data_IF_960239487036
#
_entry.id   IF_960239487036
#
_cell.length_a   1.000
_cell.length_b   1.000
_cell.length_c   1.000
_cell.angle_alpha   90.00
_cell.angle_beta   90.00
_cell.angle_gamma   90.00
#
_symmetry.space_group_name_H-M   'P 1'
#
loop_
_entity.id
_entity.type
_entity.pdbx_description
1 polymer ?
#
# COMPACT_ATOMS: atom_id res chain seq x y z
N UNK A 1 -60.48 -22.29 17.22
CA UNK A 1 -59.92 -20.88 17.07
C UNK A 1 -58.32 -20.80 17.01
N UNK A 2 -58.03 -20.33 15.95
CA UNK A 2 -57.47 -19.35 15.25
C UNK A 2 -56.49 -18.63 16.58
N UNK A 3 -55.45 -18.48 16.44
CA UNK A 3 -54.41 -17.91 15.18
C UNK A 3 -53.42 -18.10 15.15
N UNK A 4 -52.57 -17.47 14.02
CA UNK A 4 -50.84 -17.80 13.78
C UNK A 4 -50.92 -16.54 14.47
N UNK A 5 -49.80 -16.21 14.39
CA UNK A 5 -48.24 -15.50 14.09
C UNK A 5 -47.29 -15.52 14.12
N UNK A 6 -46.68 -15.19 12.54
CA UNK A 6 -45.61 -15.53 12.37
C UNK A 6 -44.63 -14.41 12.43
N UNK A 7 -43.57 -14.12 13.04
CA UNK A 7 -42.55 -12.92 13.18
C UNK A 7 -41.10 -13.12 12.74
N UNK A 8 -41.11 -12.94 11.58
CA UNK A 8 -39.90 -12.76 10.68
C UNK A 8 -39.20 -11.97 11.57
N UNK A 9 -37.75 -12.38 11.79
CA UNK A 9 -36.89 -10.95 12.05
C UNK A 9 -35.77 -11.68 11.56
N UNK A 10 -35.61 -10.66 10.32
CA UNK A 10 -34.66 -10.84 9.36
C UNK A 10 -33.54 -9.68 9.52
N UNK A 11 -32.51 -9.85 10.16
CA UNK A 11 -31.81 -8.96 10.67
C UNK A 11 -30.32 -8.83 9.46
N UNK A 12 -30.57 -7.76 8.78
CA UNK A 12 -29.67 -7.20 7.97
C UNK A 12 -28.02 -7.37 7.70
N UNK A 13 -27.49 -8.44 7.49
CA UNK A 13 -25.81 -8.84 7.18
C UNK A 13 -25.69 -7.71 6.72
N UNK A 14 -25.35 -5.90 7.13
CA UNK A 14 -24.91 -4.64 6.55
C UNK A 14 -23.06 -5.68 6.00
N UNK A 15 -22.54 -6.50 4.90
CA UNK A 15 -21.62 -6.26 3.92
C UNK A 15 -20.25 -5.26 4.22
N UNK A 16 -19.42 -4.78 4.69
CA UNK A 16 -18.48 -3.56 4.66
C UNK A 16 -17.50 -4.63 3.56
N UNK A 17 -17.83 -4.24 2.57
CA UNK A 17 -16.81 -4.67 1.27
C UNK A 17 -16.78 -3.44 0.37
N UNK A 18 -16.00 -2.34 1.33
CA UNK A 18 -15.75 -1.17 0.72
C UNK A 18 -14.23 -0.88 1.07
N UNK A 19 -13.21 -1.51 0.52
CA UNK A 19 -11.33 -0.59 0.56
C UNK A 19 -10.90 -1.88 -0.53
N UNK A 20 -11.28 -3.11 -0.70
CA UNK A 20 -10.18 -4.20 -1.56
C UNK A 20 -9.74 -3.76 -2.60
N UNK A 21 -10.43 -2.86 -3.81
CA UNK A 21 -10.10 -2.64 -4.79
C UNK A 21 -8.60 -2.06 -5.39
N UNK A 22 -8.42 -0.90 -4.62
CA UNK A 22 -6.80 -0.37 -4.22
C UNK A 22 -5.83 -1.16 -4.12
N UNK A 23 -5.82 -2.01 -3.19
CA UNK A 23 -4.69 -3.14 -3.07
C UNK A 23 -4.79 -4.10 -4.15
N UNK A 24 -5.61 -4.27 -4.49
CA UNK A 24 -4.86 -5.29 -5.91
C UNK A 24 -4.28 -5.01 -6.73
N UNK A 25 -4.86 -3.78 -7.38
CA UNK A 25 -4.23 -2.83 -8.28
C UNK A 25 -2.43 -2.42 -8.02
N UNK A 26 -2.42 -2.15 -6.73
CA UNK A 26 -0.97 -1.81 -6.48
C UNK A 26 -0.09 -3.16 -6.56
N UNK A 27 -0.60 -4.61 -5.80
CA UNK A 27 0.39 -5.45 -6.20
C UNK A 27 0.86 -6.21 -7.31
N UNK A 28 -0.36 -5.87 -7.97
CA UNK A 28 -0.35 -5.67 -9.77
C UNK A 28 0.51 -5.09 -10.48
N UNK A 29 0.66 -4.06 -10.11
CA UNK A 29 1.59 -2.99 -10.59
C UNK A 29 2.64 -3.07 -10.12
N UNK A 30 3.14 -3.62 -8.72
CA UNK A 30 4.82 -3.08 -8.05
C UNK A 30 5.42 -4.85 -8.68
N UNK A 31 4.33 -5.52 -8.29
CA UNK A 31 5.21 -7.50 -8.58
C UNK A 31 6.08 -6.97 -10.27
N UNK A 32 5.66 -6.05 -11.08
CA UNK A 32 6.09 -6.01 -12.70
C UNK A 32 7.13 -4.94 -12.18
N UNK A 33 7.41 -4.61 -11.31
CA UNK A 33 8.72 -3.33 -11.76
C UNK A 33 9.85 -3.56 -11.91
N UNK A 34 10.42 -4.68 -11.62
CA UNK A 34 11.70 -5.62 -11.55
C UNK A 34 11.61 -6.95 -12.11
N UNK A 35 12.49 -7.03 -12.95
CA UNK A 35 13.16 -8.44 -13.37
C UNK A 35 13.43 -9.37 -12.41
N UNK A 36 13.24 -10.94 -13.11
CA UNK A 36 13.69 -11.45 -12.18
C UNK A 36 15.54 -11.46 -11.65
N UNK A 37 15.52 -11.68 -10.33
CA UNK A 37 17.17 -11.66 -9.90
C UNK A 37 17.08 -10.17 -9.47
N UNK A 38 16.68 -8.97 -9.47
CA UNK A 38 16.95 -7.33 -9.75
C UNK A 38 16.59 -7.15 -7.94
N UNK A 39 14.63 -6.83 -7.78
CA UNK A 39 14.34 -6.54 -6.62
C UNK A 39 13.15 -7.40 -6.80
N UNK A 40 12.61 -8.16 -5.46
CA UNK A 40 11.41 -8.60 -5.31
C UNK A 40 10.30 -7.86 -4.72
N UNK A 41 9.43 -7.99 -5.53
CA UNK A 41 7.76 -6.96 -4.21
C UNK A 41 7.58 -8.23 -3.21
N UNK A 42 7.61 -7.63 -1.94
CA UNK A 42 7.14 -8.26 -0.52
C UNK A 42 5.84 -8.02 -0.29
N UNK A 43 5.10 -6.82 -1.09
CA UNK A 43 3.79 -6.21 -0.11
C UNK A 43 3.74 -4.64 0.27
N UNK A 44 2.90 -4.60 0.68
CA UNK A 44 3.22 -2.95 0.97
C UNK A 44 2.26 -3.17 2.82
N UNK A 45 2.59 -1.79 3.26
CA UNK A 45 1.66 -1.74 4.48
C UNK A 45 1.38 -0.04 4.67
N UNK A 46 0.26 0.14 5.43
CA UNK A 46 -0.47 1.07 5.10
C UNK A 46 0.18 1.53 6.91
N UNK A 47 0.29 2.99 7.21
CA UNK A 47 0.74 3.16 8.80
C UNK A 47 -0.33 4.93 8.41
N UNK A 48 -1.19 4.34 9.35
CA UNK A 48 -2.58 5.06 9.48
C UNK A 48 -1.78 6.34 10.73
N UNK A 49 -2.41 7.49 10.37
CA UNK A 49 -2.11 8.80 11.70
C UNK A 49 -1.28 8.23 13.18
N UNK A 50 -2.65 7.94 13.74
CA UNK A 50 -2.76 7.29 14.74
C UNK A 50 -1.65 6.21 15.38
N UNK A 51 -1.18 5.96 14.28
CA UNK A 51 0.05 4.74 14.69
C UNK A 51 1.49 5.46 14.64
N UNK A 52 1.40 6.89 14.14
CA UNK A 52 2.38 7.62 13.92
C UNK A 52 3.05 8.41 15.49
N UNK A 53 4.29 8.16 15.38
CA UNK A 53 4.93 8.82 17.08
C UNK A 53 4.39 10.51 16.83
N UNK A 54 4.00 10.99 17.69
CA UNK A 54 3.96 12.65 18.00
C UNK A 54 5.35 13.31 17.64
N UNK A 55 6.61 12.59 17.75
CA UNK A 55 8.14 12.78 17.37
C UNK A 55 8.29 12.38 16.34
N UNK A 56 7.61 11.98 15.17
CA UNK A 56 8.23 11.73 13.73
C UNK A 56 7.63 13.06 13.24
N UNK A 57 8.94 13.21 11.98
CA UNK A 57 8.87 14.61 10.87
C UNK A 57 7.74 14.18 10.56
N UNK A 58 6.48 13.21 10.15
CA UNK A 58 5.45 12.67 9.34
C UNK A 58 4.07 12.91 10.08
N UNK A 59 3.55 13.49 9.94
CA UNK A 59 2.13 13.43 10.77
C UNK A 59 0.90 13.30 9.72
N UNK A 60 0.94 12.30 8.67
CA UNK A 60 0.18 12.30 8.14
C UNK A 60 0.14 10.68 7.45
N UNK A 61 -0.72 10.07 6.67
CA UNK A 61 -0.94 8.52 6.43
C UNK A 61 -0.06 8.53 5.49
N UNK A 62 0.41 7.54 5.41
CA UNK A 62 1.51 7.08 4.52
C UNK A 62 0.72 5.38 4.34
N UNK A 63 1.66 5.34 2.94
CA UNK A 63 2.05 3.34 2.73
C UNK A 63 3.69 3.40 2.23
N UNK A 64 4.01 2.29 2.68
CA UNK A 64 5.48 1.69 2.18
C UNK A 64 5.59 0.87 1.21
N UNK A 65 5.54 0.77 0.17
CA UNK A 65 5.81 -0.43 -0.58
C UNK A 65 6.98 -1.52 -0.56
N UNK A 66 7.16 -2.42 -0.20
CA UNK A 66 8.40 -3.16 0.31
C UNK A 66 9.06 -4.12 -0.87
N UNK A 67 10.58 -3.97 -1.19
CA UNK A 67 11.37 -4.57 -1.85
C UNK A 67 12.29 -5.42 -1.34
N UNK A 68 12.67 -6.63 -1.68
CA UNK A 68 14.11 -7.46 -1.18
C UNK A 68 15.04 -7.97 -2.36
N UNK A 69 16.29 -7.27 -2.40
CA UNK A 69 17.35 -7.42 -3.34
C UNK A 69 17.71 -9.24 -3.21
N UNK A 70 17.70 -9.91 -3.73
CA UNK A 70 17.85 -11.26 -3.55
C UNK A 70 19.06 -11.81 -3.29
N UNK A 71 20.20 -10.52 -3.14
CA UNK A 71 21.67 -11.02 -2.85
C UNK A 71 21.89 -9.83 -1.88
N UNK A 72 23.27 -9.18 -1.93
CA UNK A 72 23.69 -8.16 -0.87
C UNK A 72 22.72 -6.74 -1.01
N UNK A 73 22.85 -5.95 -0.38
CA UNK A 73 22.14 -4.57 -0.75
C UNK A 73 23.48 -3.83 -2.10
N UNK A 74 22.71 -3.55 -2.45
CA UNK A 74 23.79 -2.86 -3.96
C UNK A 74 24.41 -1.56 -3.56
N UNK A 75 24.95 -1.06 -4.50
CA UNK A 75 25.60 0.24 -4.39
C UNK A 75 25.14 1.60 -4.16
N UNK A 76 24.98 1.95 -3.43
CA UNK A 76 24.12 3.22 -3.42
C UNK A 76 23.36 4.11 -5.02
N UNK A 77 24.52 4.26 -5.34
CA UNK A 77 23.52 4.60 -7.05
C UNK A 77 22.83 3.91 -7.62
N UNK A 78 23.05 2.98 -7.34
CA UNK A 78 22.16 1.37 -7.92
C UNK A 78 20.60 1.36 -7.24
N UNK A 79 21.03 1.83 -6.17
CA UNK A 79 19.84 1.94 -4.71
C UNK A 79 18.87 2.83 -5.08
N UNK A 80 19.41 4.18 -5.59
CA UNK A 80 18.97 5.96 -5.86
C UNK A 80 18.31 4.89 -7.25
N UNK A 81 19.00 4.32 -8.06
CA UNK A 81 18.01 3.88 -9.37
C UNK A 81 16.95 3.53 -8.88
N UNK A 82 16.73 2.54 -8.37
CA UNK A 82 15.96 0.77 -7.97
C UNK A 82 14.59 2.10 -7.57
N UNK A 83 15.00 2.72 -6.14
CA UNK A 83 14.21 3.97 -5.70
C UNK A 83 13.51 4.69 -6.32
N UNK A 84 14.03 5.25 -7.18
CA UNK A 84 13.42 6.37 -8.74
C UNK A 84 13.13 5.33 -9.40
N UNK A 85 13.25 4.31 -9.77
CA UNK A 85 12.19 3.39 -10.83
C UNK A 85 10.96 3.05 -10.26
N UNK A 86 10.97 2.50 -9.03
CA UNK A 86 9.90 2.25 -8.43
C UNK A 86 8.89 3.32 -8.08
N UNK A 87 9.00 4.92 -7.60
CA UNK A 87 8.49 5.78 -6.92
C UNK A 87 8.00 6.29 -8.46
N UNK A 88 8.79 6.65 -9.82
CA UNK A 88 8.12 6.85 -11.16
C UNK A 88 7.25 5.75 -11.59
N UNK A 89 7.30 4.64 -11.58
CA UNK A 89 6.16 3.68 -11.85
C UNK A 89 5.00 3.97 -11.39
N UNK A 90 4.94 4.06 -9.91
CA UNK A 90 3.85 4.34 -9.05
C UNK A 90 3.27 5.87 -9.52
N UNK A 91 4.09 6.95 -9.77
CA UNK A 91 3.21 8.10 -9.95
C UNK A 91 2.98 8.49 -11.06
N UNK A 92 3.86 7.63 -12.10
CA UNK A 92 3.03 7.53 -13.63
C UNK A 92 1.79 6.91 -13.56
N UNK A 93 1.60 6.20 -12.79
CA UNK A 93 -0.16 5.42 -12.58
C UNK A 93 -0.87 6.29 -12.03
N UNK A 94 -1.99 7.38 -12.73
CA UNK A 94 -2.48 8.28 -12.07
C UNK A 94 -3.81 7.70 -11.44
N UNK A 95 -4.07 6.82 -11.82
CA UNK A 95 -5.66 6.53 -11.51
C UNK A 95 -5.12 5.74 -9.91
N UNK A 96 -4.16 5.01 -9.90
CA UNK A 96 -3.81 4.80 -8.30
C UNK A 96 -3.32 5.37 -7.54
N UNK A 97 -2.56 7.03 -7.84
CA UNK A 97 -2.31 7.83 -7.23
C UNK A 97 -3.67 8.65 -6.85
N UNK A 98 -4.53 8.81 -7.56
CA UNK A 98 -6.07 9.14 -7.28
C UNK A 98 -6.74 8.19 -6.36
N UNK A 99 -6.59 6.95 -6.05
CA UNK A 99 -7.59 6.35 -5.14
C UNK A 99 -6.56 6.53 -4.27
N UNK A 100 -5.68 6.16 -4.01
CA UNK A 100 -4.68 6.23 -2.48
C UNK A 100 -4.71 7.74 -1.97
N UNK A 101 -5.18 8.85 -2.59
CA UNK A 101 -5.13 10.26 -2.53
C UNK A 101 -6.79 10.34 -1.90
N UNK A 102 -7.46 9.71 -2.57
CA UNK A 102 -9.43 9.64 -2.17
C UNK A 102 -9.03 8.79 -0.79
N UNK A 103 -8.04 7.59 -0.30
CA UNK A 103 -8.35 7.00 0.34
C UNK A 103 -7.58 7.63 1.74
N UNK A 104 -7.04 8.84 1.47
CA UNK A 104 -6.47 9.30 2.55
C UNK A 104 -5.04 9.36 2.68
N UNK A 105 -4.52 8.46 1.50
CA UNK A 105 -2.97 8.60 1.71
C UNK A 105 -2.24 9.70 1.13
N UNK A 106 -1.48 10.73 2.03
CA UNK A 106 -0.52 11.65 1.40
C UNK A 106 0.39 11.38 1.11
N UNK A 107 1.26 10.46 1.19
CA UNK A 107 2.79 9.92 0.79
C UNK A 107 2.74 8.47 0.53
N UNK A 108 3.64 8.34 -0.27
CA UNK A 108 4.41 6.72 -0.44
C UNK A 108 5.58 7.06 -0.62
N UNK A 109 6.47 5.38 0.43
CA UNK A 109 7.74 5.81 0.57
C UNK A 109 7.96 3.69 -0.14
N UNK A 110 8.85 4.05 -0.47
CA UNK A 110 9.87 2.90 -0.85
C UNK A 110 10.98 2.11 0.10
N UNK A 111 11.19 0.65 0.71
CA UNK A 111 11.78 -0.01 2.06
C UNK A 111 12.38 -1.06 0.39
N UNK A 112 13.94 -1.02 0.60
CA UNK A 112 14.35 -1.82 0.18
C UNK A 112 15.04 -3.43 1.17
N UNK A 113 15.63 -2.76 2.33
CA UNK A 113 15.45 -3.67 3.70
C UNK A 113 14.30 -2.95 4.93
N UNK A 114 14.73 -3.70 6.47
CA UNK A 114 14.18 -3.41 7.40
C UNK A 114 14.11 -1.98 7.93
N UNK A 115 15.55 -1.16 7.70
CA UNK A 115 15.94 -0.42 8.53
C UNK A 115 16.15 1.10 7.42
N UNK A 116 15.55 0.70 6.52
CA UNK A 116 15.15 2.18 5.47
C UNK A 116 14.31 1.98 4.74
N UNK A 117 13.88 3.76 4.93
CA UNK A 117 12.65 3.82 3.65
C UNK A 117 12.80 5.45 3.20
N UNK A 118 12.72 5.39 1.96
CA UNK A 118 12.81 6.14 1.29
C UNK A 118 11.26 6.88 0.58
N UNK A 119 11.28 8.57 0.44
CA UNK A 119 9.92 8.94 0.25
C UNK A 119 10.26 9.31 -1.39
N UNK A 120 9.33 8.78 -1.56
CA UNK A 120 8.16 9.44 -3.54
C UNK A 120 8.13 10.64 -3.81
N UNK A 121 7.75 11.43 -2.56
CA UNK A 121 7.31 12.70 -2.68
C UNK A 121 8.06 13.59 -1.89
#
# INVERSE_FOLDING_TARGET
MRTNITALLSGLVLGLSSAQVSAENLDVLMSQVFQANEATYIGYESIEREDIPARASVDRKYLIVDFRFPNQQPAAEQLQASVHKVCMTLLKDRELIRSLSDSGYDMVAVAFDRQSQFDCL
#
